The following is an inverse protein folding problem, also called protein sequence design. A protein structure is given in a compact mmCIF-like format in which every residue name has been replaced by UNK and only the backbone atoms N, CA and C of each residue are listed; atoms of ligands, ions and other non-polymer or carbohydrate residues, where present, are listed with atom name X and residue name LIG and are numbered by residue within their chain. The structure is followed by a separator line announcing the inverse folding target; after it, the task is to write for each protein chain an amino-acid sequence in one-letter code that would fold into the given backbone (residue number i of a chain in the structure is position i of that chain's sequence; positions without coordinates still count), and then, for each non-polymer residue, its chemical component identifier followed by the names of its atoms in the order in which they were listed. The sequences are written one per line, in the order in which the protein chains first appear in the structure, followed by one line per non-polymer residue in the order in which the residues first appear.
data_IF_910484917969
#
_entry.id   IF_910484917969
#
_cell.length_a   1.000
_cell.length_b   1.000
_cell.length_c   1.000
_cell.angle_alpha   90.00
_cell.angle_beta   90.00
_cell.angle_gamma   90.00
#
_symmetry.space_group_name_H-M   'P 1'
#
loop_
_entity.id
_entity.type
_entity.pdbx_description
1 polymer ?
#
# COMPACT_ATOMS: atom_id res chain seq x y z
N UNK A 1 22.50 16.29 -27.53
CA UNK A 1 23.22 16.38 -26.53
C UNK A 1 22.57 15.33 -25.00
N UNK A 2 21.69 15.37 -24.43
CA UNK A 2 20.57 14.97 -23.51
C UNK A 2 20.00 13.35 -24.40
N UNK A 3 19.79 13.64 -25.03
CA UNK A 3 19.61 12.52 -25.93
C UNK A 3 20.93 11.26 -26.42
N UNK A 4 21.77 11.73 -26.31
CA UNK A 4 22.87 11.47 -26.54
C UNK A 4 23.41 10.25 -25.30
N UNK A 5 22.99 10.78 -24.01
CA UNK A 5 23.22 10.74 -22.53
C UNK A 5 22.46 9.55 -21.93
N UNK A 6 20.93 9.60 -22.87
CA UNK A 6 20.38 8.27 -22.85
C UNK A 6 20.02 7.08 -23.13
N UNK A 7 21.16 6.97 -24.56
CA UNK A 7 20.92 5.96 -25.22
C UNK A 7 22.33 5.51 -24.45
N UNK A 8 23.42 6.07 -24.24
CA UNK A 8 24.70 5.31 -23.45
C UNK A 8 24.08 4.91 -22.02
N UNK A 9 23.41 5.52 -21.76
CA UNK A 9 22.68 4.79 -19.54
C UNK A 9 22.16 3.62 -20.73
N UNK A 10 21.02 3.64 -21.36
CA UNK A 10 20.96 2.52 -21.75
C UNK A 10 21.55 1.52 -22.31
N UNK A 11 22.89 1.54 -23.09
CA UNK A 11 23.83 0.98 -23.01
C UNK A 11 24.72 -0.34 -22.24
N UNK A 12 24.72 1.02 -20.78
CA UNK A 12 25.73 0.97 -20.02
C UNK A 12 24.67 -0.55 -19.26
N UNK A 13 23.33 -0.05 -18.84
CA UNK A 13 22.18 -0.99 -18.28
C UNK A 13 22.44 -2.19 -18.88
N UNK A 14 22.17 -2.54 -20.23
CA UNK A 14 22.45 -3.73 -20.60
C UNK A 14 24.00 -4.70 -20.47
N UNK A 15 25.04 -3.81 -20.55
CA UNK A 15 25.98 -4.20 -20.06
C UNK A 15 25.90 -5.07 -18.97
N UNK A 16 25.59 -3.90 -17.84
CA UNK A 16 25.43 -4.29 -16.44
C UNK A 16 24.90 -5.81 -15.94
N UNK A 17 23.49 -5.44 -16.53
CA UNK A 17 22.66 -6.79 -16.61
C UNK A 17 23.40 -8.71 -17.72
N UNK A 18 24.32 -7.88 -17.88
CA UNK A 18 25.45 -9.44 -18.87
C UNK A 18 26.28 -9.63 -17.86
N UNK A 19 26.76 -8.54 -17.48
CA UNK A 19 27.68 -8.74 -15.96
C UNK A 19 27.78 -9.46 -14.73
N UNK A 20 25.99 -9.13 -14.80
CA UNK A 20 25.47 -9.83 -13.25
C UNK A 20 25.33 -11.27 -13.27
N UNK A 21 24.52 -11.53 -14.80
CA UNK A 21 24.52 -12.78 -15.11
C UNK A 21 25.60 -13.71 -15.15
N UNK A 22 26.94 -13.35 -15.55
CA UNK A 22 28.48 -13.74 -15.80
C UNK A 22 28.82 -14.35 -14.41
N UNK A 23 28.44 -13.25 -13.31
CA UNK A 23 28.61 -13.03 -12.18
C UNK A 23 28.15 -14.22 -11.22
N UNK A 24 26.56 -14.05 -11.42
CA UNK A 24 25.81 -15.25 -11.21
C UNK A 24 25.91 -16.93 -11.37
N UNK A 25 26.42 -16.67 -12.81
CA UNK A 25 27.20 -17.92 -13.30
C UNK A 25 27.98 -18.63 -12.66
N UNK A 26 29.27 -17.58 -12.43
CA UNK A 26 30.51 -17.56 -11.36
C UNK A 26 30.07 -18.36 -10.26
N UNK A 27 29.18 -17.58 -9.73
CA UNK A 27 28.69 -17.54 -8.39
C UNK A 27 28.07 -19.20 -8.08
N UNK A 28 27.28 -19.83 -9.34
CA UNK A 28 26.74 -20.94 -9.35
C UNK A 28 28.02 -21.92 -9.65
N UNK A 29 29.00 -21.76 -10.24
CA UNK A 29 30.21 -22.49 -10.02
C UNK A 29 30.90 -22.99 -9.04
N UNK A 30 31.55 -21.74 -8.43
CA UNK A 30 32.02 -21.67 -7.30
C UNK A 30 31.24 -22.42 -6.44
N UNK A 31 29.85 -22.67 -6.14
CA UNK A 31 28.87 -23.50 -5.16
C UNK A 31 29.15 -24.95 -5.69
N UNK A 32 29.08 -25.13 -7.46
CA UNK A 32 29.67 -26.33 -7.39
C UNK A 32 30.84 -27.38 -7.21
N UNK A 33 31.46 -26.66 -6.91
CA UNK A 33 32.94 -27.13 -6.51
C UNK A 33 33.00 -27.13 -5.47
N UNK A 34 32.62 -26.11 -4.54
CA UNK A 34 32.59 -26.04 -3.17
C UNK A 34 32.26 -27.88 -2.68
N UNK A 35 30.63 -27.73 -3.42
CA UNK A 35 29.90 -29.04 -2.88
C UNK A 35 30.93 -30.15 -3.33
N UNK A 36 31.54 -30.33 -4.12
CA UNK A 36 32.65 -31.45 -4.48
C UNK A 36 33.61 -31.57 -3.80
N UNK A 37 33.78 -30.60 -2.98
CA UNK A 37 35.13 -30.58 -2.03
C UNK A 37 34.58 -31.09 -0.83
N UNK A 38 33.50 -30.84 -0.57
CA UNK A 38 32.55 -31.04 0.75
C UNK A 38 32.74 -29.81 1.86
N UNK A 39 32.96 -28.26 1.20
CA UNK A 39 33.04 -27.02 1.75
C UNK A 39 31.80 -26.43 1.63
N UNK A 40 31.98 -25.43 2.92
CA UNK A 40 30.49 -25.15 3.06
C UNK A 40 30.46 -24.01 1.68
N UNK A 41 29.25 -24.07 1.49
CA UNK A 41 28.49 -22.91 -0.19
C UNK A 41 28.79 -21.80 0.57
N UNK A 42 30.19 -20.66 -0.16
CA UNK A 42 30.28 -19.56 0.51
C UNK A 42 29.22 -18.90 0.04
N UNK A 43 28.22 -19.24 -1.08
CA UNK A 43 27.54 -18.36 -1.59
C UNK A 43 26.03 -18.58 -1.33
N UNK A 44 25.44 -18.02 -0.75
CA UNK A 44 23.94 -18.19 -1.16
C UNK A 44 22.72 -18.42 -1.83
N UNK A 45 22.30 -19.31 -2.27
CA UNK A 45 21.31 -19.88 -3.47
C UNK A 45 20.14 -18.58 -3.67
N UNK A 46 20.06 -17.78 -2.76
CA UNK A 46 18.70 -16.78 -2.64
C UNK A 46 19.39 -16.05 -3.23
N UNK A 47 20.79 -15.38 -3.81
CA UNK A 47 21.41 -14.61 -4.43
C UNK A 47 21.52 -14.87 -5.72
N UNK A 48 21.62 -16.37 -6.24
CA UNK A 48 21.62 -17.22 -7.21
C UNK A 48 20.55 -17.02 -8.16
N UNK A 49 19.17 -17.17 -7.70
CA UNK A 49 17.54 -17.07 -8.20
C UNK A 49 17.07 -15.80 -8.21
N UNK A 50 18.13 -14.76 -7.84
CA UNK A 50 17.61 -13.10 -7.72
C UNK A 50 17.90 -12.74 -9.77
N UNK A 51 16.38 -12.76 -10.45
CA UNK A 51 16.43 -12.31 -11.40
C UNK A 51 15.95 -10.72 -11.15
N UNK A 52 15.81 -9.88 -11.66
CA UNK A 52 15.70 -8.38 -11.57
C UNK A 52 14.61 -7.83 -11.49
N UNK A 53 13.43 -8.10 -9.86
CA UNK A 53 12.68 -7.83 -10.03
C UNK A 53 11.88 -8.15 -8.42
N UNK A 54 12.36 -7.99 -7.61
CA UNK A 54 12.28 -8.35 -5.74
C UNK A 54 11.29 -9.17 -5.22
N UNK A 55 11.30 -10.52 -5.89
CA UNK A 55 9.78 -11.27 -6.03
C UNK A 55 9.89 -12.34 -4.76
N UNK A 56 9.68 -11.69 -3.43
CA UNK A 56 9.77 -12.45 -2.01
C UNK A 56 9.01 -13.64 -2.15
N UNK A 57 9.71 -14.81 -2.27
CA UNK A 57 8.76 -16.41 -2.43
C UNK A 57 8.08 -16.87 -2.69
N UNK A 58 8.18 -16.69 -4.52
CA UNK A 58 7.29 -16.64 -5.35
C UNK A 58 5.99 -16.77 -5.15
N UNK A 59 4.92 -15.05 -4.59
CA UNK A 59 3.71 -15.63 -4.09
C UNK A 59 2.82 -15.70 -4.93
N UNK A 60 2.17 -16.59 -4.89
CA UNK A 60 1.15 -17.76 -5.77
C UNK A 60 -0.13 -16.57 -5.89
N UNK A 61 -0.59 -16.33 -7.17
CA UNK A 61 -1.28 -15.57 -7.83
C UNK A 61 -3.00 -15.45 -7.25
N UNK A 62 -3.19 -16.06 -6.57
CA UNK A 62 -4.44 -16.65 -5.54
C UNK A 62 -4.15 -16.14 -4.62
N UNK A 63 -3.30 -15.78 -3.77
CA UNK A 63 -2.73 -15.81 -2.33
C UNK A 63 -3.68 -14.83 -1.66
N UNK A 64 -4.52 -13.50 -2.26
CA UNK A 64 -5.03 -12.46 -1.85
C UNK A 64 -6.60 -12.48 -2.36
N UNK A 65 -6.96 -13.53 -3.01
CA UNK A 65 -8.29 -13.28 -4.08
C UNK A 65 -9.38 -13.59 -3.10
N UNK A 66 -10.27 -12.23 -2.70
CA UNK A 66 -11.05 -12.57 -1.80
C UNK A 66 -10.96 -11.52 -0.88
N UNK A 67 -9.34 -12.05 -0.37
CA UNK A 67 -9.59 -11.78 1.49
C UNK A 67 -9.17 -10.04 1.85
N UNK A 68 -10.04 -9.65 2.65
CA UNK A 68 -9.74 -8.61 2.94
C UNK A 68 -8.32 -7.44 3.07
N UNK A 69 -8.44 -5.96 2.23
CA UNK A 69 -7.32 -4.99 2.13
C UNK A 69 -6.48 -5.45 3.57
N UNK A 70 -6.87 -5.22 4.59
CA UNK A 70 -6.10 -5.12 5.48
C UNK A 70 -5.71 -6.04 6.18
N UNK A 71 -6.15 -7.75 5.81
CA UNK A 71 -5.05 -9.26 6.12
C UNK A 71 -4.27 -9.39 5.15
N UNK A 72 -4.57 -9.23 3.44
CA UNK A 72 -3.81 -9.27 2.58
C UNK A 72 -2.60 -8.60 2.82
N UNK A 73 -2.85 -7.13 2.92
CA UNK A 73 -1.12 -6.19 4.08
C UNK A 73 -0.40 -7.14 4.64
N UNK A 74 -1.09 -7.37 5.76
CA UNK A 74 -0.66 -8.08 7.12
C UNK A 74 0.16 -9.18 6.94
N UNK A 75 -0.47 -10.40 5.62
CA UNK A 75 0.08 -10.74 5.15
C UNK A 75 0.73 -11.41 5.12
N UNK A 76 0.97 -10.49 3.87
CA UNK A 76 2.36 -9.97 2.96
C UNK A 76 3.30 -9.28 3.70
N UNK A 77 3.46 -8.51 4.47
CA UNK A 77 4.38 -8.18 5.58
C UNK A 77 4.56 -8.93 6.61
N UNK A 78 4.04 -9.76 7.10
CA UNK A 78 4.90 -11.37 7.99
C UNK A 78 5.58 -11.98 6.96
N UNK A 79 5.12 -12.55 5.96
CA UNK A 79 5.84 -13.23 4.77
C UNK A 79 6.64 -12.46 4.50
N UNK A 80 7.22 -10.81 4.55
CA UNK A 80 8.07 -10.33 3.81
C UNK A 80 9.51 -10.43 5.15
N UNK A 81 9.08 -10.57 6.15
CA UNK A 81 9.48 -10.64 7.45
C UNK A 81 10.50 -12.05 7.96
N UNK A 82 9.64 -13.37 7.51
CA UNK A 82 9.92 -14.44 7.47
C UNK A 82 11.44 -14.83 6.09
N UNK A 83 11.02 -13.99 5.49
CA UNK A 83 11.71 -13.58 4.39
C UNK A 83 13.19 -12.87 4.42
N UNK A 84 13.35 -12.46 5.27
CA UNK A 84 14.34 -11.75 6.10
C UNK A 84 14.11 -10.09 5.72
N UNK A 85 13.38 -9.84 4.59
CA UNK A 85 13.42 -8.54 4.75
C UNK A 85 12.64 -7.58 5.14
N UNK A 86 12.64 -6.12 5.45
CA UNK A 86 12.38 -5.34 6.26
C UNK A 86 11.02 -5.25 5.84
N UNK A 87 10.56 -3.74 6.20
CA UNK A 87 9.04 -2.83 6.50
C UNK A 87 9.37 -2.23 4.96
N UNK A 88 8.18 -1.99 4.28
CA UNK A 88 7.96 -2.14 2.75
C UNK A 88 7.15 -0.92 2.37
N UNK A 89 7.73 -0.30 1.16
CA UNK A 89 6.96 1.12 0.82
C UNK A 89 5.08 1.10 0.50
N UNK A 90 4.65 1.62 0.25
CA UNK A 90 3.40 1.46 -0.31
C UNK A 90 3.62 1.27 -1.68
N UNK A 91 4.07 1.46 -2.76
CA UNK A 91 4.63 0.67 -3.79
C UNK A 91 4.92 -0.33 -3.97
N UNK A 92 5.60 -1.37 -2.81
CA UNK A 92 5.83 -2.32 -2.82
C UNK A 92 4.94 -3.23 -2.63
N UNK A 93 4.13 -2.81 -1.71
CA UNK A 93 3.00 -3.41 -0.96
C UNK A 93 2.13 -3.38 -2.38
N UNK A 94 2.01 -2.35 -3.18
CA UNK A 94 0.85 -2.68 -4.26
C UNK A 94 1.13 -3.34 -5.53
N UNK A 95 2.39 -3.65 -5.56
CA UNK A 95 2.62 -4.45 -6.54
C UNK A 95 3.05 -6.31 -5.93
N UNK A 96 3.04 -6.23 -4.72
CA UNK A 96 3.00 -7.52 -4.49
C UNK A 96 1.53 -8.30 -4.49
N UNK A 97 0.77 -7.37 -3.76
CA UNK A 97 -1.00 -7.31 -3.90
C UNK A 97 -1.33 -7.75 -5.32
N UNK A 98 -0.96 -6.83 -6.53
CA UNK A 98 -1.29 -7.20 -7.28
C UNK A 98 -0.97 -8.21 -7.64
N UNK A 99 0.54 -8.96 -7.47
CA UNK A 99 1.20 -10.19 -7.98
C UNK A 99 0.41 -11.42 -7.23
N UNK A 100 -0.48 -11.39 -5.94
CA UNK A 100 -0.63 -12.02 -5.12
C UNK A 100 -2.41 -12.45 -5.66
N UNK A 101 -3.00 -11.57 -6.73
CA UNK A 101 -4.62 -11.23 -7.25
C UNK A 101 -4.95 -10.83 -6.81
N UNK A 102 -4.84 -9.24 -5.70
CA UNK A 102 -6.06 -8.95 -5.47
C UNK A 102 -6.58 -8.13 -6.29
N UNK A 103 -7.74 -7.81 -6.06
CA UNK A 103 -8.74 -7.03 -7.02
C UNK A 103 -8.77 -5.54 -6.44
N UNK A 104 -8.36 -4.50 -6.89
CA UNK A 104 -8.71 -3.13 -6.53
C UNK A 104 -9.65 -2.72 -6.90
N UNK A 105 -10.30 -2.19 -6.40
CA UNK A 105 -12.08 -1.57 -6.99
C UNK A 105 -12.07 0.00 -7.18
N UNK A 106 -10.63 -0.05 -8.05
CA UNK A 106 -10.61 1.61 -8.81
C UNK A 106 -9.78 1.28 -9.97
N UNK A 107 -9.97 1.84 -11.19
CA UNK A 107 -9.45 2.15 -12.41
C UNK A 107 -8.58 2.64 -12.54
N UNK A 108 -7.85 3.39 -11.70
CA UNK A 108 -6.72 4.18 -11.67
C UNK A 108 -5.97 3.81 -10.22
N UNK A 109 -4.38 3.11 -10.91
CA UNK A 109 -3.70 3.16 -9.87
C UNK A 109 -3.33 4.32 -9.03
N UNK A 110 -3.34 5.19 -9.04
CA UNK A 110 -3.03 6.32 -8.39
C UNK A 110 -3.82 6.80 -7.15
N UNK A 111 -5.25 6.48 -7.99
CA UNK A 111 -6.15 6.08 -6.42
C UNK A 111 -6.26 4.63 -5.19
N UNK A 112 -5.38 4.01 -6.30
CA UNK A 112 -5.64 2.18 -5.73
C UNK A 112 -4.43 2.68 -4.53
N UNK A 113 -3.23 3.29 -4.71
CA UNK A 113 -2.30 3.72 -4.21
C UNK A 113 -2.47 4.59 -2.62
N UNK A 114 -3.66 5.62 -3.00
CA UNK A 114 -3.90 6.20 -2.32
C UNK A 114 -5.24 6.07 -1.24
N UNK A 115 -5.81 4.91 -1.62
CA UNK A 115 -6.98 4.27 -0.88
C UNK A 115 -5.81 3.41 0.05
N UNK A 116 -4.89 2.20 -0.53
CA UNK A 116 -3.73 1.61 0.48
C UNK A 116 -3.18 2.41 1.63
N UNK A 117 -2.59 3.36 1.02
CA UNK A 117 -1.88 4.25 1.93
C UNK A 117 -2.78 4.90 3.30
N UNK A 118 -3.99 5.15 2.83
CA UNK A 118 -5.26 5.74 3.54
C UNK A 118 -5.56 4.48 4.52
N UNK A 119 -5.71 3.38 4.29
CA UNK A 119 -6.22 2.15 4.72
C UNK A 119 -4.76 1.61 5.68
N UNK A 120 -3.69 2.12 5.28
CA UNK A 120 -2.46 2.06 6.11
C UNK A 120 -2.71 2.64 7.20
N UNK A 121 -3.03 4.03 7.18
CA UNK A 121 -2.81 4.94 8.07
C UNK A 121 -4.22 5.28 8.81
N UNK A 122 -5.09 4.62 8.61
CA UNK A 122 -6.57 4.29 9.64
C UNK A 122 -6.21 3.23 10.49
N UNK A 123 -5.36 2.32 10.04
CA UNK A 123 -5.14 1.02 10.90
C UNK A 123 -3.93 0.98 11.92
N UNK A 124 -3.60 2.18 12.43
CA UNK A 124 -2.24 2.31 13.11
C UNK A 124 -1.91 1.40 14.86
N UNK A 125 -3.02 0.97 14.65
CA UNK A 125 -3.53 -0.03 15.61
C UNK A 125 -2.53 -2.10 15.19
N UNK A 126 -2.02 -1.96 14.20
CA UNK A 126 -1.56 -2.98 13.86
C UNK A 126 -0.47 -2.56 12.49
N UNK A 127 -0.19 -1.51 12.03
CA UNK A 127 0.32 -1.32 10.98
C UNK A 127 1.15 0.21 11.73
N UNK A 128 2.60 0.45 11.65
CA UNK A 128 3.51 1.60 12.33
C UNK A 128 3.85 1.89 11.23
N UNK A 129 4.03 3.15 10.51
CA UNK A 129 4.59 3.96 9.74
C UNK A 129 5.81 4.32 9.98
N UNK A 130 6.77 4.16 9.33
CA UNK A 130 8.21 4.41 10.40
C UNK A 130 8.67 6.11 9.69
N UNK A 131 9.37 6.69 10.98
CA UNK A 131 9.98 8.18 10.47
C UNK A 131 10.83 8.08 9.57
N UNK A 132 10.97 8.56 7.90
CA UNK A 132 12.09 8.28 7.22
C UNK A 132 11.30 8.76 6.02
N UNK A 133 10.11 8.09 5.67
CA UNK A 133 9.82 8.51 4.31
C UNK A 133 8.54 9.59 4.37
N UNK A 134 9.56 10.68 3.66
CA UNK A 134 8.66 12.35 3.24
C UNK A 134 7.80 12.48 2.89
N UNK A 135 7.21 11.26 1.90
CA UNK A 135 6.34 11.16 0.83
C UNK A 135 5.26 10.28 1.05
N UNK A 136 4.41 10.40 0.45
CA UNK A 136 3.00 8.99 0.43
C UNK A 136 3.51 7.86 0.22
N UNK A 137 4.41 8.03 -1.17
CA UNK A 137 5.04 6.80 -2.12
C UNK A 137 6.27 6.73 -1.23
N UNK A 138 6.94 7.17 -0.36
CA UNK A 138 8.28 6.27 0.43
C UNK A 138 8.04 6.16 1.45
N UNK A 139 6.50 6.70 2.12
CA UNK A 139 6.39 6.29 3.21
C UNK A 139 6.44 4.15 3.70
N UNK A 140 7.26 4.07 4.69
CA UNK A 140 7.80 2.86 4.79
C UNK A 140 7.07 2.34 5.99
N UNK A 141 5.83 1.18 5.86
CA UNK A 141 5.31 0.18 6.46
C UNK A 141 5.46 -0.78 7.05
N UNK A 142 5.78 -1.45 8.97
CA UNK A 142 5.47 -2.59 9.28
C UNK A 142 4.39 -2.94 10.75
N UNK A 143 4.61 -4.18 10.64
CA UNK A 143 3.76 -4.54 11.92
C UNK A 143 3.89 -3.81 12.72
N UNK A 144 3.15 -3.34 13.65
CA UNK A 144 3.30 -2.63 15.13
C UNK A 144 4.06 -3.33 15.98
N UNK A 145 3.81 -5.37 15.93
CA UNK A 145 4.21 -5.90 16.65
C UNK A 145 5.43 -6.23 16.02
N UNK A 146 6.23 -5.49 15.32
CA UNK A 146 7.66 -5.61 15.25
C UNK A 146 7.99 -4.48 16.05
N UNK A 147 7.85 -3.56 16.25
CA UNK A 147 8.41 -2.36 16.99
C UNK A 147 7.47 -2.09 18.50
N UNK A 148 7.70 -2.63 19.73
CA UNK A 148 6.99 -2.84 20.96
C UNK A 148 7.10 -1.49 21.75
N UNK A 149 8.26 -0.67 21.48
CA UNK A 149 8.47 0.18 22.14
C UNK A 149 8.28 1.92 21.30
N UNK A 150 7.80 1.58 20.23
CA UNK A 150 7.40 3.04 19.48
C UNK A 150 6.20 3.17 19.70
N UNK A 151 4.88 2.24 20.33
CA UNK A 151 3.95 2.86 21.06
C UNK A 151 4.28 3.86 22.06
N UNK A 152 5.24 3.51 22.60
CA UNK A 152 5.40 4.93 23.96
C UNK A 152 5.85 6.29 23.46
N UNK A 153 6.12 6.52 22.26
CA UNK A 153 6.27 7.89 21.25
C UNK A 153 5.20 8.37 21.20
N UNK A 154 4.13 7.89 20.70
CA UNK A 154 3.24 8.61 19.92
C UNK A 154 2.36 9.23 20.83
N UNK A 155 2.48 8.63 22.44
CA UNK A 155 1.62 9.23 22.72
C UNK A 155 2.34 10.31 24.04
N UNK A 156 3.60 10.63 23.65
CA UNK A 156 4.21 11.89 23.77
C UNK A 156 3.86 13.35 23.04
N UNK A 157 3.48 12.95 21.75
CA UNK A 157 3.11 13.72 20.68
C UNK A 157 2.01 14.12 20.80
N UNK A 158 0.77 13.55 20.79
CA UNK A 158 -0.41 14.10 20.50
C UNK A 158 -0.76 14.40 21.75
N UNK A 159 -0.38 15.62 22.14
CA UNK A 159 -1.10 16.84 22.81
C UNK A 159 -2.84 17.31 22.45
N UNK A 160 -4.19 17.06 22.94
CA UNK A 160 -4.91 17.09 22.68
C UNK A 160 -5.73 18.23 21.83
N UNK A 161 -6.09 18.32 20.63
CA UNK A 161 -6.49 19.41 20.24
C UNK A 161 -8.02 19.69 20.59
N UNK A 162 -7.67 20.83 20.98
CA UNK A 162 -8.93 21.28 21.70
C UNK A 162 -9.95 21.68 21.02
N UNK A 163 -11.44 20.48 20.81
CA UNK A 163 -12.36 20.87 20.41
C UNK A 163 -13.44 22.11 20.76
N UNK A 164 -12.65 23.15 19.53
CA UNK A 164 -13.78 24.34 19.48
C UNK A 164 -15.27 24.01 19.28
N UNK A 165 -16.14 24.20 20.51
CA UNK A 165 -17.25 23.90 20.61
C UNK A 165 -18.01 25.30 19.77
N UNK A 166 -18.89 25.13 18.78
CA UNK A 166 -19.54 26.33 18.24
C UNK A 166 -20.42 26.67 19.68
N UNK A 167 -20.25 27.66 19.86
CA UNK A 167 -21.50 28.76 20.93
C UNK A 167 -22.77 28.66 20.51
N UNK A 168 -23.66 28.44 21.10
CA UNK A 168 -25.07 29.36 21.00
C UNK A 168 -24.82 30.25 21.03
N UNK A 169 -25.69 31.39 20.40
CA UNK A 169 -26.29 32.73 20.54
C UNK A 169 -27.71 32.37 20.84
N UNK A 170 -28.30 32.87 21.59
CA UNK A 170 -30.05 32.57 21.82
C UNK A 170 -30.56 33.84 22.17
N UNK A 171 -31.85 33.86 21.81
CA UNK A 171 -32.76 35.65 21.76
C UNK A 171 -32.43 36.59 20.96
N UNK A 172 -33.20 37.54 20.71
CA UNK A 172 -34.88 38.20 21.56
C UNK A 172 -35.37 39.05 20.00
N UNK A 173 -36.35 39.11 19.85
CA UNK A 173 -37.88 38.69 19.89
C UNK A 173 -38.33 39.74 19.43
N UNK A 174 -39.86 38.84 18.97
CA UNK A 174 -40.94 40.00 18.03
C UNK A 174 -41.07 40.11 16.59
N UNK A 175 -42.02 39.87 15.53
CA UNK A 175 -43.08 39.17 15.70
C UNK A 175 -43.79 38.53 14.85
N UNK A 176 -45.52 38.04 13.73
CA UNK A 176 -45.94 38.36 15.09
C UNK A 176 -47.15 37.02 14.37
N UNK A 177 -48.69 37.65 14.09
CA UNK A 177 -49.72 36.45 13.93
C UNK A 177 -50.65 37.34 13.27
N UNK A 178 -51.52 37.06 12.20
CA UNK A 178 -52.30 35.99 12.41
C UNK A 178 -53.00 35.06 10.97
N UNK A 179 -54.06 33.72 11.13
CA UNK A 179 -54.64 33.36 11.13
C UNK A 179 -54.88 33.85 9.24
N UNK A 180 -54.96 33.06 8.27
CA UNK A 180 -56.31 32.28 8.21
C UNK A 180 -56.28 31.67 7.16
N UNK A 181 -57.52 30.50 6.59
CA UNK A 181 -58.23 29.50 5.59
C UNK A 181 -57.70 29.07 4.81
N UNK A 182 -57.77 27.51 4.39
CA UNK A 182 -58.39 26.89 3.49
C UNK A 182 -58.41 26.79 2.12
N UNK A 183 -58.51 25.74 2.31
CA UNK A 183 -59.12 24.88 0.57
C UNK A 183 -57.78 25.02 -0.53
N UNK A 184 -57.92 23.75 -1.64
CA UNK A 184 -59.36 23.35 -1.77
C UNK A 184 -58.72 21.49 -2.97
N UNK A 185 -59.30 20.85 -2.44
CA UNK A 185 -59.27 19.70 -4.07
C UNK A 185 -57.89 19.36 -4.38
N UNK A 186 -58.09 17.87 -4.34
CA UNK A 186 -58.15 16.87 -5.59
C UNK A 186 -59.40 17.36 -6.48
N UNK A 187 -59.20 16.82 -8.27
CA UNK A 187 -59.34 15.20 -8.59
C UNK A 187 -58.45 14.81 -9.70
N UNK A 188 -58.83 13.88 -9.93
CA UNK A 188 -59.37 12.58 -10.90
C UNK A 188 -58.12 12.38 -11.57
N UNK A 189 -58.55 10.83 -12.06
CA UNK A 189 -58.39 10.18 -13.34
C UNK A 189 -58.55 10.81 -14.73
N UNK A 190 -57.67 10.34 -15.92
CA UNK A 190 -57.94 9.93 -17.33
C UNK A 190 -56.96 8.96 -18.09
N UNK A 191 -58.04 7.82 -18.15
CA UNK A 191 -58.26 7.39 -19.20
C UNK A 191 -58.23 8.20 -20.39
N UNK A 192 -57.56 7.71 -21.72
CA UNK A 192 -57.52 6.31 -22.20
C UNK A 192 -56.37 6.24 -23.04
N UNK A 193 -56.34 5.01 -24.31
CA UNK A 193 -54.81 5.01 -24.58
C UNK A 193 -55.00 5.23 -26.26
N UNK A 194 -53.75 4.69 -26.95
CA UNK A 194 -53.73 4.83 -28.73
C UNK A 194 -52.39 3.34 -28.22
N UNK A 195 -52.57 2.15 -28.77
CA UNK A 195 -52.87 2.13 -30.55
C UNK A 195 -51.37 1.33 -30.53
#
# INVERSE_FOLDING_TARGET
MSQDFSSAIAALNVQLAKQEREVRETKRLINKLSAMDSAPLPHPNAELDTDEGGTLGALRRDQFYGVPLATAIRDYLKMRRSSGAGPATVNDIYGALLQGGFKFDTKNEANAKRGLYISLAKNAAVFHKLPGGSSDAAAVFGLTEWYPNAKAEEKARTKPKVRRQPKKKAATDKSEAPKASSHKQLPREATNPDV
#
